data_IF_939048938711
#
_entry.id   IF_939048938711
#
_cell.length_a   1.000
_cell.length_b   1.000
_cell.length_c   1.000
_cell.angle_alpha   90.00
_cell.angle_beta   90.00
_cell.angle_gamma   90.00
#
_symmetry.space_group_name_H-M   'P 1'
#
loop_
_entity.id
_entity.type
_entity.pdbx_description
1 polymer ?
#
# COMPACT_ATOMS: atom_id res chain seq x y z
N UNK A 1 179.89 8.51 -37.41
CA UNK A 1 178.14 8.66 -37.02
C UNK A 1 177.90 9.32 -35.81
N UNK A 2 177.60 10.07 -35.18
CA UNK A 2 176.94 11.60 -34.13
C UNK A 2 176.30 10.17 -33.53
N UNK A 3 176.16 10.05 -32.34
CA UNK A 3 174.97 9.53 -31.27
C UNK A 3 174.89 10.39 -30.71
N UNK A 4 173.58 10.69 -30.72
CA UNK A 4 172.98 11.92 -29.91
C UNK A 4 172.16 10.99 -28.45
N UNK A 5 172.75 11.48 -27.33
CA UNK A 5 172.25 11.00 -26.09
C UNK A 5 171.52 11.39 -24.83
N UNK A 6 170.65 11.13 -24.99
CA UNK A 6 169.15 11.43 -23.88
C UNK A 6 170.20 11.33 -22.51
N UNK A 7 170.14 12.48 -21.98
CA UNK A 7 170.61 12.54 -20.48
C UNK A 7 169.75 12.93 -19.46
N UNK A 8 169.51 13.16 -18.15
CA UNK A 8 168.53 13.31 -17.11
C UNK A 8 169.66 14.34 -16.69
N UNK A 9 169.53 15.46 -16.35
CA UNK A 9 170.12 15.83 -15.57
C UNK A 9 169.79 15.99 -14.29
N UNK A 10 170.75 15.82 -13.14
CA UNK A 10 170.84 15.24 -11.38
C UNK A 10 169.35 15.68 -10.89
N UNK A 11 169.31 17.40 -11.41
CA UNK A 11 168.34 17.84 -10.90
C UNK A 11 166.66 17.66 -11.29
N UNK A 12 166.59 16.88 -12.69
CA UNK A 12 165.43 16.44 -12.69
C UNK A 12 165.14 14.86 -11.97
N UNK A 13 166.17 14.40 -12.10
CA UNK A 13 166.01 13.21 -11.03
C UNK A 13 166.07 13.43 -9.48
N UNK A 14 166.31 14.60 -9.41
CA UNK A 14 165.78 15.15 -7.94
C UNK A 14 164.34 15.21 -7.08
N UNK A 15 163.88 15.08 -7.97
CA UNK A 15 161.71 15.18 -8.20
C UNK A 15 161.06 14.32 -7.66
N UNK A 16 162.16 13.08 -7.97
CA UNK A 16 161.41 11.37 -8.04
C UNK A 16 162.17 10.79 -6.69
N UNK A 17 163.28 11.91 -5.85
CA UNK A 17 163.78 11.16 -4.36
C UNK A 17 162.67 10.19 -3.76
N UNK A 18 161.73 10.30 -3.20
CA UNK A 18 160.80 9.32 -2.63
C UNK A 18 160.62 8.08 -3.67
N UNK A 19 160.42 7.84 -4.70
CA UNK A 19 160.22 6.67 -5.20
C UNK A 19 161.27 6.28 -5.13
N UNK A 20 162.89 6.98 -5.59
CA UNK A 20 164.28 6.39 -6.02
C UNK A 20 164.87 5.89 -4.91
N UNK A 21 164.92 6.79 -3.60
CA UNK A 21 165.54 6.65 -2.53
C UNK A 21 165.78 5.60 -1.72
N UNK A 22 164.87 4.59 -1.44
CA UNK A 22 164.72 3.19 -1.24
C UNK A 22 165.85 2.55 -2.19
N UNK A 23 165.71 2.49 -2.96
CA UNK A 23 166.77 1.80 -4.28
C UNK A 23 168.19 1.80 -4.30
N UNK A 24 168.84 3.51 -3.68
CA UNK A 24 169.74 3.75 -3.97
C UNK A 24 170.60 3.63 -2.06
N UNK A 25 169.88 3.64 -1.31
CA UNK A 25 170.91 4.27 0.01
C UNK A 25 171.45 3.44 0.11
N UNK A 26 172.79 3.81 0.74
CA UNK A 26 173.64 2.98 1.66
C UNK A 26 174.68 2.31 0.22
N UNK A 27 174.42 2.12 -0.96
CA UNK A 27 175.21 1.01 -2.11
C UNK A 27 175.77 2.36 -2.57
N UNK A 28 176.26 3.02 -2.21
CA UNK A 28 177.28 4.10 -2.94
C UNK A 28 178.55 4.57 -1.85
N UNK A 29 179.61 4.92 -2.55
CA UNK A 29 180.47 5.19 -1.29
C UNK A 29 180.68 7.20 -1.41
N UNK A 30 181.30 8.03 -0.26
CA UNK A 30 180.60 9.30 -0.44
C UNK A 30 181.65 9.94 -1.45
N UNK A 31 182.90 8.96 -1.53
CA UNK A 31 184.03 9.67 -2.88
C UNK A 31 183.33 9.69 -4.02
N UNK A 32 182.07 8.70 -4.54
CA UNK A 32 181.88 8.55 -5.83
C UNK A 32 180.80 9.26 -5.95
N UNK A 33 179.97 9.34 -5.03
CA UNK A 33 178.29 9.95 -4.75
C UNK A 33 178.39 11.60 -5.08
N UNK A 34 179.38 12.16 -4.40
CA UNK A 34 179.87 13.33 -4.80
C UNK A 34 180.78 13.91 -6.10
N UNK A 35 181.44 12.38 -6.94
CA UNK A 35 181.54 12.61 -8.38
C UNK A 35 180.51 12.74 -9.10
N UNK A 36 179.48 11.58 -8.98
CA UNK A 36 178.25 11.71 -9.76
C UNK A 36 177.67 12.46 -10.57
N UNK A 37 177.55 13.10 -11.95
CA UNK A 37 176.58 14.22 -12.91
C UNK A 37 175.85 13.36 -13.31
N UNK A 38 175.98 12.76 -14.03
CA UNK A 38 174.61 12.07 -14.78
C UNK A 38 174.32 10.41 -14.69
N UNK A 39 172.88 10.69 -15.57
CA UNK A 39 172.11 9.54 -15.31
C UNK A 39 171.69 9.05 -16.75
N UNK A 40 171.34 7.81 -17.30
CA UNK A 40 170.78 7.45 -18.26
C UNK A 40 169.81 6.50 -18.02
N UNK A 41 168.64 6.48 -18.23
CA UNK A 41 168.10 5.17 -18.48
C UNK A 41 168.12 4.06 -19.50
N UNK A 42 167.89 2.77 -19.08
CA UNK A 42 167.86 1.94 -20.33
C UNK A 42 167.28 0.36 -20.07
N UNK A 43 166.19 0.83 -20.57
CA UNK A 43 164.94 -0.32 -19.76
C UNK A 43 164.64 0.24 -19.04
N UNK A 44 164.18 -1.01 -18.13
CA UNK A 44 164.02 -0.19 -16.39
C UNK A 44 165.14 -0.49 -15.29
N UNK A 45 166.58 -0.25 -16.30
CA UNK A 45 168.00 0.49 -15.81
C UNK A 45 168.30 1.83 -15.91
N UNK A 46 168.47 2.55 -13.98
CA UNK A 46 169.33 3.52 -14.47
C UNK A 46 170.38 3.15 -14.28
N UNK A 47 171.40 4.12 -15.50
CA UNK A 47 172.86 4.09 -15.34
C UNK A 47 173.38 5.39 -14.66
N UNK A 48 174.57 5.58 -13.38
CA UNK A 48 174.76 6.57 -13.16
C UNK A 48 176.37 7.37 -13.28
N UNK A 49 176.95 8.20 -13.89
CA UNK A 49 178.05 8.54 -14.61
C UNK A 49 178.81 9.55 -13.90
N UNK A 50 180.38 9.54 -13.17
CA UNK A 50 180.94 10.76 -12.69
C UNK A 50 181.37 11.20 -13.59
N UNK A 51 180.65 11.47 -15.11
CA UNK A 51 181.19 12.97 -15.80
C UNK A 51 180.30 13.01 -16.79
N UNK A 52 180.04 14.34 -16.67
CA UNK A 52 178.98 15.24 -17.69
C UNK A 52 178.25 14.79 -18.42
N UNK A 53 178.97 13.98 -19.70
CA UNK A 53 178.90 13.54 -20.82
C UNK A 53 179.70 12.24 -21.46
N UNK A 54 178.69 11.09 -20.87
CA UNK A 54 179.09 9.93 -20.95
C UNK A 54 179.08 9.32 -22.74
N UNK A 55 180.24 9.01 -23.02
CA UNK A 55 180.45 8.86 -24.50
C UNK A 55 180.35 7.07 -24.45
N UNK A 56 179.77 6.32 -25.83
CA UNK A 56 179.60 4.78 -25.53
C UNK A 56 180.18 3.91 -24.92
N UNK A 57 181.94 4.15 -24.52
CA UNK A 57 182.44 2.76 -23.86
C UNK A 57 182.59 3.82 -22.99
N UNK A 58 181.67 4.71 -22.33
CA UNK A 58 181.87 4.95 -20.65
C UNK A 58 181.37 4.20 -19.45
N UNK A 59 181.95 3.61 -18.73
CA UNK A 59 181.34 2.76 -17.71
C UNK A 59 181.08 3.30 -16.62
N UNK A 60 179.54 3.28 -16.66
CA UNK A 60 178.85 3.73 -15.39
C UNK A 60 179.31 3.82 -14.17
N UNK A 61 179.17 4.18 -12.98
CA UNK A 61 180.28 4.14 -11.67
C UNK A 61 179.13 3.34 -10.93
N UNK A 62 177.70 3.32 -11.06
CA UNK A 62 176.55 2.69 -10.50
C UNK A 62 175.70 2.52 -11.50
N UNK A 63 174.68 1.42 -11.37
CA UNK A 63 173.13 1.27 -11.89
C UNK A 63 172.14 0.29 -10.58
N UNK A 64 170.78 0.81 -11.19
CA UNK A 64 169.95 0.58 -10.62
C UNK A 64 168.60 -0.35 -11.48
N UNK A 65 168.25 -1.19 -10.98
CA UNK A 65 167.03 -1.71 -11.57
C UNK A 65 165.23 -1.50 -11.24
N UNK A 66 164.03 -1.26 -11.47
CA UNK A 66 163.05 -0.80 -11.11
C UNK A 66 162.13 -2.11 -11.76
N UNK A 67 160.75 -2.43 -10.75
CA UNK A 67 159.77 -3.09 -10.74
C UNK A 67 158.60 -3.05 -11.76
N UNK A 68 157.92 -3.99 -12.23
CA UNK A 68 156.49 -3.69 -13.31
C UNK A 68 155.51 -4.55 -12.85
N UNK A 69 154.08 -3.88 -12.66
CA UNK A 69 152.91 -4.47 -11.96
C UNK A 69 151.83 -5.22 -13.07
N UNK A 70 150.88 -6.01 -12.53
CA UNK A 70 150.20 -6.63 -13.09
C UNK A 70 148.65 -6.75 -12.83
N UNK A 71 147.80 -6.70 -14.07
CA UNK A 71 146.69 -6.50 -14.14
C UNK A 71 145.65 -7.31 -14.55
N UNK A 72 146.03 -8.95 -13.77
CA UNK A 72 145.36 -10.13 -14.50
C UNK A 72 143.73 -10.01 -13.66
N UNK A 73 143.75 -9.53 -12.25
CA UNK A 73 142.62 -9.20 -11.50
C UNK A 73 141.26 -8.85 -11.75
N UNK A 74 141.08 -8.17 -13.25
CA UNK A 74 140.23 -7.34 -13.64
C UNK A 74 139.17 -8.47 -14.26
N UNK A 75 139.61 -9.41 -14.92
CA UNK A 75 138.40 -10.49 -15.73
C UNK A 75 138.03 -11.30 -14.50
N UNK A 76 138.37 -11.15 -13.52
CA UNK A 76 138.00 -12.22 -11.94
C UNK A 76 136.28 -11.86 -11.65
N UNK A 77 136.18 -10.66 -11.90
CA UNK A 77 135.01 -10.04 -11.77
C UNK A 77 133.78 -10.32 -12.28
N UNK A 78 133.72 -11.04 -13.57
CA UNK A 78 132.62 -11.91 -13.96
C UNK A 78 132.74 -13.16 -13.59
N UNK A 79 131.31 -13.15 -13.05
CA UNK A 79 130.87 -14.84 -12.11
C UNK A 79 129.82 -15.37 -13.00
N UNK A 80 130.08 -16.31 -12.97
CA UNK A 80 129.16 -17.58 -14.21
C UNK A 80 128.50 -17.25 -15.62
N UNK A 81 128.73 -16.17 -15.74
CA UNK A 81 128.20 -15.41 -17.38
C UNK A 81 128.43 -16.49 -18.20
N UNK A 82 126.95 -16.50 -18.38
CA UNK A 82 126.77 -17.60 -19.69
C UNK A 82 126.60 -16.73 -21.18
N UNK A 83 126.99 -17.38 -22.29
CA UNK A 83 127.47 -16.66 -23.15
C UNK A 83 125.91 -16.23 -24.02
N UNK A 84 125.37 -15.22 -24.42
CA UNK A 84 124.03 -14.86 -24.96
C UNK A 84 122.58 -14.62 -24.00
N UNK A 85 123.21 -14.39 -22.56
CA UNK A 85 122.20 -14.07 -21.24
C UNK A 85 122.47 -12.88 -21.46
N UNK A 86 121.75 -11.88 -20.69
CA UNK A 86 121.98 -10.16 -20.27
C UNK A 86 123.20 -10.44 -18.77
N UNK A 87 123.89 -9.80 -18.61
CA UNK A 87 124.33 -9.47 -17.27
C UNK A 87 124.02 -8.52 -16.81
N UNK A 88 123.79 -8.51 -15.32
CA UNK A 88 123.32 -7.61 -14.60
C UNK A 88 124.37 -7.02 -13.53
N UNK A 89 124.50 -6.05 -13.05
CA UNK A 89 125.61 -5.59 -12.00
C UNK A 89 124.84 -6.36 -10.33
N UNK A 90 125.62 -7.17 -9.93
CA UNK A 90 125.16 -7.61 -8.69
C UNK A 90 125.02 -7.15 -7.72
N UNK A 91 124.22 -7.40 -6.57
CA UNK A 91 123.65 -6.23 -5.66
C UNK A 91 124.59 -5.78 -4.60
N UNK A 92 126.01 -5.96 -4.78
CA UNK A 92 127.21 -5.08 -4.11
C UNK A 92 127.89 -4.31 -4.56
N UNK A 93 127.18 -4.20 -5.73
CA UNK A 93 127.94 -3.35 -6.71
C UNK A 93 129.53 -3.79 -7.23
N UNK A 94 129.86 -4.89 -6.92
CA UNK A 94 131.28 -4.92 -7.30
C UNK A 94 131.42 -6.16 -8.62
N UNK A 95 130.56 -7.04 -8.65
CA UNK A 95 130.73 -8.30 -9.30
C UNK A 95 129.85 -8.28 -10.41
N UNK A 96 130.30 -8.65 -11.35
CA UNK A 96 128.76 -8.75 -12.88
C UNK A 96 128.18 -10.35 -12.75
N UNK A 97 126.64 -10.59 -12.57
CA UNK A 97 126.42 -11.42 -12.91
C UNK A 97 126.03 -11.56 -13.65
N UNK A 98 125.26 -12.86 -14.31
CA UNK A 98 124.37 -13.82 -14.87
C UNK A 98 122.33 -13.19 -14.65
N UNK A 99 121.77 -12.69 -15.49
CA UNK A 99 120.60 -12.53 -15.13
C UNK A 99 119.71 -13.53 -15.55
N UNK A 100 120.04 -14.82 -15.94
CA UNK A 100 119.51 -15.94 -16.63
C UNK A 100 118.76 -15.58 -17.52
N UNK A 101 118.25 -14.15 -17.98
CA UNK A 101 117.11 -13.98 -19.22
C UNK A 101 118.37 -14.14 -20.26
N UNK A 102 118.08 -14.61 -21.05
CA UNK A 102 118.52 -14.71 -22.61
C UNK A 102 118.57 -13.97 -23.62
N UNK A 103 119.28 -13.18 -24.05
CA UNK A 103 119.38 -12.05 -25.14
C UNK A 103 118.17 -11.99 -26.03
N UNK A 104 118.17 -13.50 -26.24
CA UNK A 104 117.24 -13.95 -27.42
C UNK A 104 115.64 -13.63 -27.02
N UNK A 105 115.35 -13.99 -26.12
CA UNK A 105 113.99 -13.78 -25.16
C UNK A 105 113.16 -12.91 -24.72
N UNK A 106 114.43 -11.71 -24.99
CA UNK A 106 113.77 -10.10 -24.79
C UNK A 106 113.29 -10.04 -26.36
N UNK A 107 111.92 -9.30 -26.20
CA UNK A 107 111.12 -9.08 -26.66
C UNK A 107 111.52 -7.92 -27.60
N UNK A 108 111.84 -8.29 -29.33
CA UNK A 108 112.77 -7.69 -30.58
C UNK A 108 111.42 -6.37 -30.66
N UNK A 109 111.68 -5.25 -31.19
CA UNK A 109 110.77 -4.16 -31.46
C UNK A 109 110.07 -5.32 -32.39
N UNK A 110 110.33 -5.71 -33.27
CA UNK A 110 109.69 -5.96 -34.51
C UNK A 110 108.33 -6.98 -33.67
N UNK A 111 108.56 -7.68 -32.60
CA UNK A 111 107.52 -9.21 -32.36
C UNK A 111 106.95 -8.01 -31.86
N UNK A 112 106.87 -6.73 -30.65
CA UNK A 112 106.07 -5.60 -30.40
C UNK A 112 105.44 -4.81 -31.38
N UNK A 113 105.67 -4.83 -32.39
CA UNK A 113 105.06 -4.07 -33.51
C UNK A 113 104.06 -5.31 -33.70
N UNK A 114 104.21 -6.55 -34.15
CA UNK A 114 103.55 -7.68 -34.84
C UNK A 114 102.57 -8.18 -34.25
N UNK A 115 102.11 -7.76 -32.90
CA UNK A 115 101.41 -8.23 -31.83
C UNK A 115 100.50 -6.78 -31.80
N UNK A 116 101.13 -5.81 -31.58
CA UNK A 116 100.30 -4.24 -31.54
C UNK A 116 99.36 -4.38 -33.13
N UNK A 117 99.94 -4.56 -33.93
CA UNK A 117 99.18 -4.79 -35.36
C UNK A 117 97.89 -5.62 -35.30
N UNK A 118 98.20 -7.00 -35.18
CA UNK A 118 97.07 -7.87 -34.88
C UNK A 118 96.19 -7.71 -34.00
N UNK A 119 96.52 -6.93 -32.77
CA UNK A 119 95.61 -6.65 -32.01
C UNK A 119 94.58 -5.17 -32.21
N UNK A 120 95.33 -4.70 -33.18
CA UNK A 120 94.66 -3.68 -33.77
C UNK A 120 93.90 -3.70 -35.21
N UNK A 121 94.12 -5.08 -35.66
CA UNK A 121 93.66 -6.16 -36.99
C UNK A 121 92.31 -5.87 -36.12
N UNK A 122 92.19 -6.67 -35.29
CA UNK A 122 90.68 -7.67 -34.56
C UNK A 122 90.10 -6.27 -33.97
N UNK A 123 90.54 -5.10 -33.27
CA UNK A 123 89.97 -3.67 -32.87
C UNK A 123 89.19 -3.48 -34.22
N UNK A 124 89.88 -2.79 -35.06
CA UNK A 124 89.21 -2.35 -36.61
C UNK A 124 88.62 -3.33 -37.19
N UNK A 125 88.42 -4.13 -36.74
CA UNK A 125 87.19 -5.08 -37.70
C UNK A 125 86.13 -5.40 -36.70
N UNK A 126 86.20 -5.62 -35.08
CA UNK A 126 85.03 -5.16 -34.54
C UNK A 126 84.42 -3.80 -34.04
N UNK A 127 85.12 -2.48 -34.67
CA UNK A 127 84.56 -1.32 -35.03
C UNK A 127 83.52 -1.14 -36.44
N UNK A 128 84.64 -1.60 -37.27
CA UNK A 128 84.19 -1.61 -38.67
C UNK A 128 82.71 -2.37 -38.71
N UNK A 129 82.35 -4.29 -37.53
CA UNK A 129 81.19 -4.95 -37.97
C UNK A 129 79.90 -3.42 -37.12
N UNK A 130 80.58 -2.91 -36.15
CA UNK A 130 79.58 -2.09 -35.17
C UNK A 130 79.22 -0.63 -35.95
N UNK A 131 80.04 0.18 -36.81
CA UNK A 131 79.95 0.70 -37.25
C UNK A 131 78.60 0.73 -38.68
N UNK A 132 78.76 -0.66 -38.96
CA UNK A 132 78.11 -1.28 -40.26
C UNK A 132 76.75 -1.65 -39.57
N UNK A 133 76.50 -2.35 -38.24
CA UNK A 133 75.59 -2.36 -37.56
C UNK A 133 74.76 -1.23 -37.17
N UNK A 134 75.50 -0.13 -36.62
CA UNK A 134 75.20 1.54 -36.54
C UNK A 134 74.06 1.79 -37.77
N UNK A 135 74.71 1.66 -38.53
CA UNK A 135 74.44 2.23 -39.85
C UNK A 135 73.10 1.65 -40.50
N UNK A 136 73.16 0.36 -40.69
CA UNK A 136 71.75 -0.66 -40.63
C UNK A 136 70.72 -0.29 -39.99
N UNK A 137 71.07 0.24 -38.38
CA UNK A 137 70.30 1.03 -37.70
C UNK A 137 69.45 1.73 -38.01
N UNK A 138 70.28 2.92 -38.52
CA UNK A 138 69.84 4.57 -38.63
C UNK A 138 69.85 4.31 -40.10
N UNK A 139 69.74 3.08 -41.05
CA UNK A 139 68.67 3.12 -42.22
C UNK A 139 67.36 4.14 -42.17
N UNK A 140 66.68 4.81 -43.57
CA UNK A 140 66.06 5.36 -43.66
C UNK A 140 64.22 4.39 -43.45
N UNK A 141 63.06 4.28 -43.69
CA UNK A 141 62.58 3.71 -43.80
C UNK A 141 61.96 2.54 -44.82
N UNK A 142 62.89 2.79 -45.70
CA UNK A 142 62.75 1.43 -46.56
C UNK A 142 64.11 0.89 -46.32
N UNK A 143 64.66 1.19 -45.67
CA UNK A 143 65.88 -0.12 -45.30
C UNK A 143 65.80 -1.05 -44.14
N UNK A 144 65.57 -2.14 -44.90
CA UNK A 144 65.46 -3.26 -43.81
C UNK A 144 66.71 -3.69 -42.55
N UNK A 145 66.09 -4.06 -41.85
CA UNK A 145 66.27 -4.19 -39.93
C UNK A 145 66.63 -2.57 -40.07
N UNK A 146 66.45 -1.72 -39.92
CA UNK A 146 66.59 -0.06 -39.79
C UNK A 146 65.11 0.02 -38.77
N UNK A 147 65.54 0.85 -37.67
CA UNK A 147 64.45 1.63 -36.67
C UNK A 147 63.71 2.04 -37.45
N UNK A 148 63.37 3.05 -38.46
CA UNK A 148 62.83 3.47 -39.02
C UNK A 148 61.95 2.68 -39.97
N UNK A 149 62.29 1.96 -40.43
CA UNK A 149 61.53 0.74 -41.44
C UNK A 149 60.64 0.00 -40.12
N UNK A 150 61.10 -0.09 -39.24
CA UNK A 150 60.29 -1.51 -38.04
C UNK A 150 59.15 -0.44 -37.19
N UNK A 151 59.51 1.06 -37.26
CA UNK A 151 58.46 2.17 -36.82
C UNK A 151 57.58 2.45 -37.56
N UNK A 152 57.32 2.33 -39.00
CA UNK A 152 56.34 2.87 -40.17
C UNK A 152 55.95 1.61 -40.80
N UNK A 153 56.59 -0.11 -40.65
CA UNK A 153 55.24 -0.86 -40.51
C UNK A 153 54.75 -1.32 -39.68
N UNK A 154 54.89 -0.84 -38.13
CA UNK A 154 54.63 -0.69 -36.58
C UNK A 154 53.24 0.28 -36.87
N UNK A 155 53.37 1.91 -37.85
CA UNK A 155 52.37 2.67 -38.20
C UNK A 155 51.34 2.36 -38.81
N UNK A 156 51.73 1.84 -40.15
CA UNK A 156 50.88 1.61 -41.41
C UNK A 156 49.97 0.45 -40.44
N UNK A 157 50.46 -0.75 -39.75
CA UNK A 157 49.78 -1.89 -38.94
C UNK A 157 48.89 -1.31 -38.46
N UNK A 158 49.24 -0.25 -37.65
CA UNK A 158 48.18 0.90 -36.70
C UNK A 158 47.12 1.44 -37.33
N UNK A 159 47.71 1.95 -38.24
CA UNK A 159 46.26 3.00 -39.31
C UNK A 159 45.64 1.68 -40.12
N UNK A 160 46.16 0.76 -40.78
CA UNK A 160 44.77 -0.36 -40.89
C UNK A 160 44.11 -0.64 -39.96
N UNK A 161 44.50 -1.28 -38.65
CA UNK A 161 43.70 -1.57 -37.74
C UNK A 161 42.76 0.05 -37.27
N UNK A 162 43.01 1.20 -37.32
CA UNK A 162 42.01 2.42 -37.45
C UNK A 162 40.97 2.13 -38.23
N UNK A 163 41.28 2.24 -39.19
CA UNK A 163 40.58 2.26 -40.67
C UNK A 163 39.58 1.24 -40.54
N UNK A 164 40.17 -0.06 -40.09
CA UNK A 164 39.18 -1.28 -39.75
C UNK A 164 38.00 -1.19 -39.23
N UNK A 165 38.11 -0.75 -37.88
CA UNK A 165 37.73 -0.26 -36.72
C UNK A 165 36.58 0.95 -37.25
N UNK A 166 37.11 1.90 -37.21
CA UNK A 166 36.28 3.30 -38.53
C UNK A 166 35.33 2.98 -39.11
N UNK A 167 35.74 1.82 -40.05
CA UNK A 167 34.31 1.09 -40.96
C UNK A 167 33.18 0.17 -40.30
N UNK A 168 34.02 -0.30 -39.16
CA UNK A 168 33.05 -1.41 -38.58
C UNK A 168 32.11 -0.05 -37.42
N UNK A 169 32.41 0.69 -36.81
CA UNK A 169 31.38 1.75 -35.97
C UNK A 169 31.15 2.39 -37.06
N UNK A 170 31.53 2.99 -38.13
CA UNK A 170 30.41 3.34 -39.01
C UNK A 170 29.46 2.92 -39.75
N UNK A 171 30.00 1.39 -39.75
CA UNK A 171 28.47 0.53 -40.59
C UNK A 171 27.88 0.40 -39.38
N UNK A 172 28.15 0.52 -37.84
CA UNK A 172 27.18 0.35 -36.93
C UNK A 172 26.27 1.50 -36.49
N UNK A 173 26.82 2.30 -36.32
CA UNK A 173 26.08 3.42 -36.31
C UNK A 173 25.07 3.96 -37.38
N UNK A 174 25.54 3.83 -38.53
CA UNK A 174 24.72 4.56 -39.55
C UNK A 174 25.72 5.87 -39.48
N UNK A 175 24.72 6.78 -40.85
CA UNK A 175 24.28 7.75 -41.02
C UNK A 175 23.38 9.03 -41.11
N UNK A 176 23.66 9.88 -41.63
CA UNK A 176 22.47 10.26 -41.29
C UNK A 176 21.28 10.54 -42.56
N UNK A 177 22.08 10.12 -43.45
CA UNK A 177 21.48 9.26 -44.85
C UNK A 177 20.70 8.20 -45.00
N UNK A 178 20.96 7.02 -43.72
CA UNK A 178 20.01 6.35 -43.48
C UNK A 178 18.62 6.40 -43.10
N UNK A 179 19.00 7.34 -42.32
CA UNK A 179 17.49 7.60 -41.95
C UNK A 179 16.43 7.49 -42.66
N UNK A 180 15.07 7.50 -42.76
CA UNK A 180 14.02 7.45 -43.47
C UNK A 180 12.90 8.73 -43.68
N UNK A 181 13.47 9.96 -42.89
CA UNK A 181 12.94 11.06 -42.38
C UNK A 181 13.29 11.78 -43.64
N UNK A 182 12.09 13.18 -44.16
CA UNK A 182 12.72 13.80 -44.97
C UNK A 182 13.67 15.03 -44.73
N UNK A 183 13.93 15.21 -43.21
CA UNK A 183 14.51 16.13 -43.05
C UNK A 183 15.72 15.71 -41.99
N UNK A 184 16.85 15.42 -42.82
CA UNK A 184 17.82 14.64 -42.47
C UNK A 184 19.30 15.50 -41.89
N UNK A 185 18.93 16.97 -42.28
CA UNK A 185 20.29 17.67 -41.65
C UNK A 185 20.49 17.80 -40.07
N UNK A 186 19.77 17.19 -39.12
CA UNK A 186 20.55 16.32 -38.19
C UNK A 186 19.56 15.69 -37.62
N UNK A 187 20.62 14.79 -36.71
CA UNK A 187 19.31 14.09 -35.61
C UNK A 187 18.52 14.98 -34.84
N UNK A 188 18.17 16.10 -34.69
CA UNK A 188 17.10 17.09 -34.01
C UNK A 188 16.19 16.99 -34.80
N UNK A 189 16.71 17.03 -36.39
CA UNK A 189 15.59 17.53 -37.36
C UNK A 189 14.19 16.44 -37.86
N UNK A 190 15.22 15.18 -37.71
CA UNK A 190 14.95 13.92 -37.86
C UNK A 190 13.98 13.18 -36.61
N UNK A 191 14.27 13.44 -35.70
CA UNK A 191 13.23 13.74 -34.28
C UNK A 191 12.05 14.03 -34.16
N UNK A 192 12.59 15.51 -34.68
CA UNK A 192 11.50 16.60 -34.65
C UNK A 192 10.39 16.32 -35.97
N UNK A 193 10.79 15.91 -36.86
CA UNK A 193 10.07 15.43 -38.12
C UNK A 193 9.10 13.83 -37.37
N UNK A 194 9.74 13.39 -36.86
CA UNK A 194 9.04 12.18 -36.07
C UNK A 194 8.28 12.58 -35.20
N UNK A 195 8.19 13.00 -34.25
CA UNK A 195 7.74 13.88 -33.07
C UNK A 195 6.11 14.40 -33.55
N UNK A 196 6.54 15.08 -34.81
CA UNK A 196 5.47 15.97 -35.78
C UNK A 196 4.03 14.97 -36.50
N UNK A 197 4.94 13.74 -36.84
CA UNK A 197 4.63 12.72 -37.30
C UNK A 197 3.11 12.31 -36.58
N UNK A 198 3.85 11.59 -35.49
CA UNK A 198 3.44 11.20 -34.22
C UNK A 198 2.27 11.86 -33.64
N UNK A 199 2.68 13.32 -32.98
CA UNK A 199 1.71 13.82 -32.95
C UNK A 199 0.23 14.66 -33.75
N UNK A 200 0.57 14.32 -35.24
CA UNK A 200 -0.54 14.59 -35.78
C UNK A 200 -1.40 12.87 -35.56
N UNK A 201 -0.54 11.83 -35.73
CA UNK A 201 -1.50 10.29 -35.40
C UNK A 201 -2.00 9.85 -33.90
N UNK A 202 -1.55 10.91 -33.09
CA UNK A 202 -2.31 11.04 -31.65
C UNK A 202 -3.71 11.39 -32.32
N UNK A 203 -3.50 12.79 -32.52
CA UNK A 203 -4.89 13.54 -33.49
C UNK A 203 -5.54 13.33 -33.87
N UNK A 204 -5.29 12.35 -34.81
CA UNK A 204 -6.51 10.90 -35.80
C UNK A 204 -6.70 10.16 -34.72
N UNK A 205 -6.16 9.93 -34.37
CA UNK A 205 -6.85 8.52 -33.51
C UNK A 205 -7.78 8.54 -32.43
N UNK A 206 -7.71 10.13 -31.90
CA UNK A 206 -8.57 10.24 -30.81
C UNK A 206 -10.24 10.21 -31.44
N UNK A 207 -10.78 9.42 -30.37
CA UNK A 207 -11.94 8.89 -30.29
C UNK A 207 -12.83 10.28 -30.01
N UNK A 208 -13.80 10.48 -30.35
CA UNK A 208 -14.44 11.89 -30.01
C UNK A 208 -16.21 11.33 -30.10
N UNK A 209 -17.27 12.01 -29.53
CA UNK A 209 -18.55 11.90 -29.89
C UNK A 209 -19.11 12.73 -30.64
N UNK A 210 -19.43 13.28 -31.98
CA UNK A 210 -20.18 14.05 -32.55
C UNK A 210 -21.68 13.67 -32.16
N UNK A 211 -22.30 14.92 -31.79
CA UNK A 211 -23.88 14.99 -31.21
C UNK A 211 -24.27 15.99 -32.01
N UNK A 212 -23.63 16.61 -33.35
CA UNK A 212 -24.52 17.76 -34.42
C UNK A 212 -25.54 16.99 -35.66
N UNK A 213 -25.27 15.92 -35.61
CA UNK A 213 -26.18 15.34 -36.85
C UNK A 213 -26.87 14.41 -35.52
N UNK A 214 -28.14 13.88 -36.31
CA UNK A 214 -29.27 12.82 -35.52
C UNK A 214 -29.83 12.32 -36.92
N UNK A 215 -29.85 10.83 -36.94
CA UNK A 215 -30.16 10.04 -37.72
C UNK A 215 -31.73 10.20 -37.84
N UNK A 216 -32.16 10.26 -38.64
CA UNK A 216 -33.83 10.69 -39.27
C UNK A 216 -34.46 9.47 -38.57
N UNK A 217 -35.34 10.07 -38.01
CA UNK A 217 -36.46 8.95 -37.16
C UNK A 217 -36.30 8.67 -35.56
N UNK A 218 -34.88 9.02 -35.37
CA UNK A 218 -34.02 9.11 -33.67
C UNK A 218 -34.41 10.30 -33.26
N UNK A 219 -34.29 9.97 -31.89
CA UNK A 219 -34.67 11.09 -30.97
C UNK A 219 -33.45 12.06 -30.61
N UNK A 220 -32.32 11.24 -30.62
CA UNK A 220 -30.63 11.84 -30.73
C UNK A 220 -30.18 10.86 -30.90
N UNK A 221 -28.58 11.09 -31.86
CA UNK A 221 -27.82 10.31 -32.31
C UNK A 221 -26.37 11.04 -31.56
N UNK A 222 -25.70 9.86 -31.48
CA UNK A 222 -23.76 10.19 -30.77
C UNK A 222 -23.37 9.55 -31.85
N UNK A 223 -22.95 9.82 -32.81
CA UNK A 223 -21.50 9.38 -33.91
C UNK A 223 -20.19 9.46 -33.50
N UNK A 224 -19.83 8.13 -32.98
CA UNK A 224 -18.48 7.82 -32.71
C UNK A 224 -17.36 8.31 -33.70
N UNK A 225 -16.86 8.68 -33.52
CA UNK A 225 -15.85 9.48 -34.86
C UNK A 225 -14.43 8.73 -34.31
N UNK A 226 -13.29 8.37 -34.74
CA UNK A 226 -11.68 8.26 -34.46
C UNK A 226 -11.18 9.08 -36.06
N UNK A 227 -10.66 10.52 -35.71
CA UNK A 227 -10.45 11.52 -36.55
C UNK A 227 -11.48 11.85 -37.45
N UNK A 228 -11.55 11.62 -38.65
CA UNK A 228 -12.44 11.86 -39.39
C UNK A 228 -13.26 10.35 -40.03
N UNK A 229 -12.90 9.38 -39.50
CA UNK A 229 -13.65 8.27 -39.81
C UNK A 229 -14.75 7.59 -38.55
N UNK A 230 -16.03 7.64 -39.20
CA UNK A 230 -16.95 7.45 -38.56
C UNK A 230 -16.56 5.84 -38.04
N UNK A 231 -16.92 5.39 -36.62
CA UNK A 231 -16.35 4.00 -35.89
C UNK A 231 -17.82 3.00 -35.67
N UNK A 232 -19.16 4.14 -35.44
CA UNK A 232 -20.34 3.76 -34.91
C UNK A 232 -21.26 4.82 -34.66
N UNK A 233 -22.56 4.43 -34.49
CA UNK A 233 -23.48 5.52 -34.37
C UNK A 233 -24.50 4.88 -33.09
N UNK A 234 -24.32 5.30 -32.46
CA UNK A 234 -25.28 5.20 -30.67
C UNK A 234 -26.64 5.93 -31.56
N UNK A 235 -28.23 5.32 -31.62
CA UNK A 235 -29.44 6.01 -31.74
C UNK A 235 -30.22 5.44 -30.27
N UNK A 236 -30.35 6.82 -30.07
CA UNK A 236 -31.54 6.78 -29.25
C UNK A 236 -33.17 6.90 -29.83
N UNK A 237 -33.82 5.27 -29.76
CA UNK A 237 -35.16 5.43 -30.86
C UNK A 237 -36.11 6.78 -29.69
N UNK A 238 -37.43 6.83 -30.43
CA UNK A 238 -37.97 7.90 -30.28
C UNK A 238 -39.05 7.08 -29.41
N UNK A 239 -39.76 5.81 -30.02
CA UNK A 239 -40.42 5.23 -29.15
C UNK A 239 -40.33 4.29 -27.87
N UNK A 240 -39.18 4.78 -28.04
CA UNK A 240 -38.57 4.26 -26.05
C UNK A 240 -37.96 5.45 -24.86
N UNK A 241 -38.87 6.70 -25.43
CA UNK A 241 -38.47 7.44 -24.58
C UNK A 241 -39.93 8.56 -24.13
N UNK A 242 -39.84 8.74 -23.20
CA UNK A 242 -40.94 9.50 -22.65
C UNK A 242 -40.46 11.34 -22.98
N UNK A 243 -41.38 11.64 -23.96
CA UNK A 243 -41.04 13.11 -23.98
C UNK A 243 -41.66 14.38 -22.89
N UNK A 244 -43.02 13.73 -22.19
CA UNK A 244 -43.41 14.68 -21.00
C UNK A 244 -44.31 13.83 -20.30
N UNK A 245 -44.78 14.45 -18.96
CA UNK A 245 -45.66 13.50 -18.46
C UNK A 245 -46.67 14.39 -17.69
N UNK A 246 -47.86 14.26 -18.37
CA UNK A 246 -48.79 15.27 -16.97
C UNK A 246 -50.02 14.50 -15.95
N UNK A 247 -50.79 15.49 -15.47
CA UNK A 247 -51.98 14.92 -14.62
C UNK A 247 -53.00 15.61 -15.64
N UNK A 248 -53.94 14.89 -16.52
CA UNK A 248 -54.97 15.39 -17.10
C UNK A 248 -56.43 14.55 -16.76
N UNK A 249 -57.30 15.51 -16.39
CA UNK A 249 -58.71 15.19 -15.52
C UNK A 249 -59.32 14.78 -16.84
N UNK A 250 -60.05 13.51 -17.17
CA UNK A 250 -61.16 13.37 -18.29
C UNK A 250 -60.39 13.83 -19.52
N UNK A 251 -59.02 13.07 -20.19
CA UNK A 251 -58.43 13.41 -21.17
C UNK A 251 -59.05 12.62 -22.33
N UNK A 252 -59.68 13.18 -23.30
CA UNK A 252 -60.34 12.80 -24.60
C UNK A 252 -60.32 11.70 -25.40
N UNK A 253 -61.00 10.81 -25.35
CA UNK A 253 -61.29 9.48 -25.59
C UNK A 253 -60.90 7.89 -24.67
N UNK A 254 -60.44 8.61 -23.47
CA UNK A 254 -60.86 7.86 -22.13
C UNK A 254 -62.25 7.78 -21.41
N UNK A 255 -62.42 6.51 -20.46
CA UNK A 255 -63.57 6.93 -19.57
C UNK A 255 -62.71 8.12 -18.59
N UNK A 256 -64.08 8.93 -18.42
CA UNK A 256 -64.43 9.79 -17.39
C UNK A 256 -63.39 9.64 -15.83
N UNK A 257 -62.30 10.41 -15.68
CA UNK A 257 -61.28 9.76 -14.16
C UNK A 257 -59.74 11.23 -14.41
N UNK A 258 -59.34 10.77 -13.67
CA UNK A 258 -57.93 11.41 -13.46
C UNK A 258 -56.97 10.19 -14.07
N UNK A 259 -55.91 10.94 -14.99
CA UNK A 259 -55.36 10.26 -15.58
C UNK A 259 -53.52 11.35 -15.39
N UNK A 260 -52.42 9.80 -15.09
CA UNK A 260 -51.23 10.91 -15.48
C UNK A 260 -50.92 9.83 -17.00
N UNK A 261 -50.98 11.10 -17.83
CA UNK A 261 -50.44 10.83 -19.66
C UNK A 261 -49.41 11.29 -19.41
N UNK A 262 -48.76 10.17 -20.21
CA UNK A 262 -47.58 10.01 -20.70
C UNK A 262 -47.23 10.31 -22.34
N UNK A 263 -46.67 11.24 -22.58
CA UNK A 263 -46.54 11.67 -24.20
C UNK A 263 -45.23 11.20 -24.21
N UNK A 264 -44.73 10.05 -25.67
CA UNK A 264 -43.71 9.82 -26.14
C UNK A 264 -43.47 10.75 -27.11
N UNK A 265 -41.74 10.13 -27.13
CA UNK A 265 -41.11 11.03 -28.26
C UNK A 265 -41.28 10.66 -29.92
N UNK A 266 -42.41 9.56 -29.91
CA UNK A 266 -42.23 9.18 -31.29
C UNK A 266 -43.04 10.33 -32.38
N UNK A 267 -43.07 9.88 -33.46
CA UNK A 267 -43.42 10.70 -34.58
C UNK A 267 -44.98 10.85 -34.57
N UNK A 268 -45.76 10.04 -33.83
CA UNK A 268 -47.26 10.34 -33.95
C UNK A 268 -47.31 10.96 -32.03
N UNK A 269 -46.67 11.27 -31.43
CA UNK A 269 -46.52 11.17 -29.93
C UNK A 269 -47.78 10.79 -29.22
N UNK A 270 -47.70 9.38 -29.26
CA UNK A 270 -48.17 8.46 -29.02
C UNK A 270 -48.47 9.02 -27.01
N UNK A 271 -49.32 8.68 -26.89
CA UNK A 271 -49.79 8.56 -25.28
C UNK A 271 -50.12 7.67 -24.44
N UNK A 272 -49.99 7.33 -23.50
CA UNK A 272 -49.90 6.22 -22.50
C UNK A 272 -50.89 6.99 -21.18
N UNK A 273 -52.17 6.70 -21.24
CA UNK A 273 -53.19 7.11 -20.26
C UNK A 273 -52.64 6.18 -19.50
N UNK A 274 -52.82 6.64 -18.14
CA UNK A 274 -52.49 5.80 -16.86
C UNK A 274 -53.49 6.26 -16.26
N UNK A 275 -54.73 5.43 -16.03
CA UNK A 275 -55.60 5.95 -15.19
C UNK A 275 -55.25 5.92 -13.45
N UNK A 276 -55.42 6.90 -12.83
CA UNK A 276 -55.32 6.92 -11.45
C UNK A 276 -56.23 6.16 -10.33
N UNK A 277 -57.37 5.75 -10.69
CA UNK A 277 -58.69 5.17 -10.20
C UNK A 277 -58.18 3.37 -10.36
N UNK A 278 -57.53 3.32 -11.22
CA UNK A 278 -57.16 1.69 -11.26
C UNK A 278 -55.65 1.34 -11.00
N UNK A 279 -54.89 2.23 -10.45
CA UNK A 279 -53.98 2.24 -9.74
C UNK A 279 -54.21 2.66 -7.88
N UNK A 280 -54.98 3.10 -7.33
CA UNK A 280 -55.07 3.57 -5.94
C UNK A 280 -56.35 2.76 -6.17
N UNK A 281 -56.78 1.56 -5.06
CA UNK A 281 -57.72 1.09 -4.93
C UNK A 281 -58.77 1.90 -3.94
N UNK A 282 -59.77 3.01 -5.49
CA UNK A 282 -60.61 3.55 -4.90
C UNK A 282 -62.05 2.84 -4.59
N UNK A 283 -62.26 2.12 -3.69
CA UNK A 283 -63.42 1.36 -3.06
C UNK A 283 -64.20 2.90 -3.21
N UNK A 284 -65.39 2.32 -3.93
CA UNK A 284 -66.91 3.29 -3.73
C UNK A 284 -68.02 2.70 -3.34
N UNK A 285 -68.16 3.34 -2.18
CA UNK A 285 -69.56 2.46 -1.17
C UNK A 285 -70.84 3.02 -1.77
N UNK A 286 -71.77 1.82 -2.16
CA UNK A 286 -72.93 2.41 -2.84
C UNK A 286 -73.78 3.41 -2.22
N UNK A 287 -74.24 4.23 -2.70
CA UNK A 287 -74.95 5.49 -1.88
C UNK A 287 -76.56 5.20 -1.86
N UNK A 288 -76.76 5.18 -1.02
CA UNK A 288 -78.14 4.82 -0.10
C UNK A 288 -78.42 3.69 0.14
N UNK A 289 -77.35 2.70 0.73
CA UNK A 289 -77.78 1.36 0.90
C UNK A 289 -78.99 1.24 1.69
N UNK A 290 -79.05 0.00 1.76
CA UNK A 290 -80.95 -0.34 2.34
C UNK A 290 -80.79 -0.79 3.71
N UNK A 291 -79.89 -1.19 4.54
CA UNK A 291 -79.11 -1.79 6.00
C UNK A 291 -77.64 -1.38 5.94
N UNK A 292 -77.30 -1.17 5.58
CA UNK A 292 -75.55 -1.07 6.31
C UNK A 292 -75.19 0.12 5.16
N UNK A 293 -74.84 1.71 5.63
CA UNK A 293 -74.43 2.61 4.81
C UNK A 293 -73.03 3.11 4.89
N UNK A 294 -72.25 2.49 3.78
CA UNK A 294 -70.50 2.71 4.34
C UNK A 294 -70.42 4.09 3.68
N UNK A 295 -69.38 4.98 4.26
CA UNK A 295 -68.45 6.49 4.18
C UNK A 295 -67.10 5.79 4.17
N UNK A 296 -66.77 6.29 2.79
CA UNK A 296 -65.53 6.49 2.71
C UNK A 296 -64.30 8.23 2.40
N UNK A 297 -63.64 7.96 3.85
CA UNK A 297 -63.32 9.34 3.24
C UNK A 297 -62.27 9.48 2.32
N UNK A 298 -62.43 10.39 1.70
CA UNK A 298 -61.42 10.77 0.32
C UNK A 298 -60.03 10.99 0.49
N UNK A 299 -59.66 11.35 1.92
CA UNK A 299 -58.97 11.99 2.65
C UNK A 299 -57.60 11.40 3.12
N UNK A 300 -58.29 10.76 4.43
CA UNK A 300 -57.91 9.70 5.02
C UNK A 300 -57.80 8.09 4.91
N UNK A 301 -58.98 7.85 3.74
CA UNK A 301 -59.09 6.40 3.58
C UNK A 301 -59.69 5.68 4.54
N UNK A 302 -59.97 6.29 5.09
CA UNK A 302 -60.94 5.41 6.61
C UNK A 302 -62.54 5.26 6.59
N UNK A 303 -62.63 3.95 6.66
CA UNK A 303 -63.59 3.67 6.02
C UNK A 303 -64.73 3.25 7.33
N UNK A 304 -66.11 4.33 7.51
CA UNK A 304 -67.10 4.51 8.57
C UNK A 304 -68.15 3.59 8.03
N UNK A 305 -69.06 3.22 8.36
CA UNK A 305 -70.55 2.47 8.58
C UNK A 305 -71.55 2.69 9.51
N UNK A 306 -72.70 2.96 8.92
CA UNK A 306 -74.11 3.48 9.76
C UNK A 306 -74.95 2.65 9.63
N UNK A 307 -75.86 1.87 10.69
CA UNK A 307 -76.92 1.12 10.47
C UNK A 307 -78.10 2.26 9.80
N UNK A 308 -79.01 2.20 9.24
CA UNK A 308 -79.82 2.60 7.98
C UNK A 308 -81.30 2.59 9.38
N UNK A 309 -81.56 3.86 9.73
CA UNK A 309 -83.02 3.62 10.53
C UNK A 309 -83.88 3.20 9.70
N UNK A 310 -84.51 2.14 10.97
CA UNK A 310 -85.89 0.77 10.99
C UNK A 310 -85.42 -0.12 9.81
N UNK A 311 -83.88 -0.26 9.25
CA UNK A 311 -83.16 -0.95 8.50
C UNK A 311 -83.58 -2.53 9.07
N UNK A 312 -83.43 -2.63 10.46
CA UNK A 312 -83.61 -3.83 11.26
C UNK A 312 -84.63 -4.27 11.48
N UNK A 313 -84.92 -5.54 10.59
CA UNK A 313 -86.48 -5.76 11.24
C UNK A 313 -86.25 -7.26 11.81
N UNK A 314 -86.79 -8.70 11.73
CA UNK A 314 -87.25 -9.52 11.96
C UNK A 314 -86.36 -10.77 11.49
N UNK A 315 -85.83 -9.97 10.42
CA UNK A 315 -85.14 -11.33 9.49
C UNK A 315 -83.41 -10.75 9.75
N UNK A 316 -83.13 -9.35 10.44
CA UNK A 316 -81.53 -9.25 10.96
C UNK A 316 -81.90 -9.87 12.27
N UNK A 317 -82.85 -9.96 12.88
CA UNK A 317 -82.72 -9.88 14.37
C UNK A 317 -82.50 -11.51 14.59
N UNK A 318 -81.69 -12.25 14.88
CA UNK A 318 -81.76 -13.92 14.89
C UNK A 318 -82.73 -14.37 16.33
N UNK A 319 -83.00 -15.33 16.33
CA UNK A 319 -84.07 -15.58 17.85
C UNK A 319 -83.07 -15.82 19.32
N UNK A 320 -84.31 -15.24 19.75
CA UNK A 320 -83.47 -14.55 21.30
C UNK A 320 -82.26 -13.66 21.35
N UNK A 321 -81.91 -12.80 19.82
CA UNK A 321 -81.09 -11.56 20.08
C UNK A 321 -81.53 -10.32 21.11
N UNK A 322 -82.82 -10.37 21.31
CA UNK A 322 -83.52 -9.72 22.26
C UNK A 322 -83.35 -10.29 23.70
N UNK A 323 -82.44 -9.84 24.43
CA UNK A 323 -82.23 -10.65 25.87
C UNK A 323 -83.12 -9.79 26.40
N UNK A 324 -83.26 -9.71 28.06
CA UNK A 324 -83.67 -8.92 28.86
C UNK A 324 -82.43 -8.05 29.11
N UNK A 325 -81.46 -8.48 29.51
CA UNK A 325 -80.09 -7.23 29.83
C UNK A 325 -80.26 -6.33 28.34
N UNK A 326 -80.72 -6.86 27.02
CA UNK A 326 -80.76 -5.91 25.92
C UNK A 326 -81.50 -4.56 26.12
N UNK A 327 -82.75 -4.69 27.28
CA UNK A 327 -84.48 -4.24 27.50
C UNK A 327 -83.68 -3.00 28.75
N UNK A 328 -83.25 -2.14 28.55
CA UNK A 328 -83.74 -0.99 29.97
C UNK A 328 -84.74 -0.39 30.43
N UNK A 329 -84.52 -0.43 32.06
CA UNK A 329 -85.67 -0.04 32.69
C UNK A 329 -86.90 1.34 31.79
N UNK A 330 -87.69 1.03 31.79
CA UNK A 330 -88.88 2.06 31.56
C UNK A 330 -88.78 2.41 29.96
N UNK A 331 -87.98 1.38 29.25
CA UNK A 331 -87.63 1.38 27.41
C UNK A 331 -88.79 1.08 26.87
N UNK A 332 -89.73 -0.22 27.25
CA UNK A 332 -91.12 -0.47 26.72
C UNK A 332 -92.06 0.20 27.71
N UNK A 333 -92.86 1.21 26.98
CA UNK A 333 -93.34 1.37 27.89
C UNK A 333 -95.21 1.37 27.25
N UNK A 334 -96.27 1.82 28.31
CA UNK A 334 -97.38 1.15 27.98
C UNK A 334 -98.02 1.31 26.34
N UNK A 335 -97.62 2.84 25.52
CA UNK A 335 -97.69 3.41 24.59
C UNK A 335 -96.77 2.41 23.75
N UNK A 336 -95.59 1.33 24.23
CA UNK A 336 -95.15 0.94 22.75
C UNK A 336 -95.45 -0.14 23.00
N UNK A 337 -96.70 -1.16 23.48
CA UNK A 337 -97.12 -2.32 23.60
C UNK A 337 -98.12 -2.69 22.60
N UNK A 338 -98.70 -3.77 22.12
CA UNK A 338 -99.79 -3.79 20.70
C UNK A 338 -100.83 -3.40 22.13
N UNK A 339 -101.99 -3.17 21.26
CA UNK A 339 -103.09 -2.29 21.14
C UNK A 339 -103.99 -3.38 22.49
N UNK A 340 -103.91 -4.71 22.29
CA UNK A 340 -104.60 -5.76 22.93
C UNK A 340 -103.94 -5.95 24.45
N UNK A 341 -103.10 -5.66 24.03
CA UNK A 341 -101.99 -5.81 25.69
C UNK A 341 -102.43 -4.63 26.26
N UNK A 342 -102.53 -3.16 25.77
CA UNK A 342 -103.15 -1.86 26.55
C UNK A 342 -104.45 -2.44 26.86
N UNK A 343 -105.17 -2.17 26.06
CA UNK A 343 -106.78 -2.49 26.33
C UNK A 343 -106.60 -3.65 27.73
N UNK A 344 -106.35 -4.95 27.62
CA UNK A 344 -106.24 -5.52 29.20
C UNK A 344 -106.05 -4.92 30.04
N UNK A 345 -104.86 -4.18 29.79
CA UNK A 345 -103.96 -3.60 31.28
C UNK A 345 -105.01 -2.29 31.48
N UNK A 346 -106.00 -1.76 30.92
CA UNK A 346 -106.66 -0.97 30.99
C UNK A 346 -108.27 -1.25 31.74
N UNK A 347 -108.63 -2.28 31.39
CA UNK A 347 -109.35 -3.24 32.04
C UNK A 347 -108.84 -3.80 33.77
N UNK A 348 -107.67 -4.00 33.32
CA UNK A 348 -107.30 -4.61 35.23
C UNK A 348 -107.03 -2.64 36.06
N UNK A 349 -107.03 -2.01 35.27
CA UNK A 349 -106.55 -0.83 36.13
C UNK A 349 -108.19 -0.36 36.49
N UNK A 350 -109.88 -0.62 35.54
CA UNK A 350 -110.31 -0.45 35.67
C UNK A 350 -111.44 -1.52 36.70
N UNK A 351 -110.66 -2.33 36.77
CA UNK A 351 -111.63 -3.93 37.69
C UNK A 351 -111.80 -3.36 39.17
N UNK A 352 -112.90 -3.62 39.35
CA UNK A 352 -113.71 -3.58 40.74
C UNK A 352 -112.85 -3.22 41.56
N UNK A 353 -112.65 -2.23 42.63
CA UNK A 353 -111.67 -2.13 43.51
C UNK A 353 -112.57 -1.95 45.13
N UNK A 354 -111.89 -2.16 45.92
CA UNK A 354 -112.27 -2.51 47.83
C UNK A 354 -113.63 -1.15 47.77
N UNK A 355 -113.26 0.22 47.02
CA UNK A 355 -114.21 1.42 47.10
C UNK A 355 -115.27 1.40 46.73
N UNK A 356 -115.09 0.64 45.20
CA UNK A 356 -116.39 0.46 44.22
C UNK A 356 -117.60 -0.44 45.21
N UNK A 357 -117.07 -1.48 45.84
CA UNK A 357 -118.22 -2.23 47.03
C UNK A 357 -118.13 -1.96 48.75
N UNK A 358 -117.61 -0.67 48.62
CA UNK A 358 -118.37 -0.10 50.01
C UNK A 358 -119.25 0.20 50.69
N UNK A 359 -120.54 0.60 49.63
CA UNK A 359 -121.65 0.61 49.48
C UNK A 359 -122.33 -0.65 49.60
N UNK A 360 -122.67 -1.42 49.14
CA UNK A 360 -122.77 -2.62 48.99
C UNK A 360 -122.39 -3.72 50.58
N UNK A 361 -121.33 -3.55 50.33
CA UNK A 361 -121.01 -3.87 52.21
C UNK A 361 -121.69 -3.16 53.29
N UNK A 362 -121.81 -1.82 53.15
CA UNK A 362 -122.35 -1.18 54.04
C UNK A 362 -124.37 -1.56 54.31
N UNK A 363 -124.68 -1.92 53.65
CA UNK A 363 -126.15 -2.70 53.29
C UNK A 363 -126.19 -3.89 53.67
N UNK A 364 -125.32 -4.95 53.17
CA UNK A 364 -125.05 -6.05 53.70
C UNK A 364 -124.99 -5.86 55.31
N UNK A 365 -124.08 -5.04 55.87
CA UNK A 365 -124.07 -4.85 57.08
C UNK A 365 -124.90 -3.76 58.10
N UNK A 366 -126.13 -3.59 57.49
CA UNK A 366 -126.96 -2.77 58.03
C UNK A 366 -128.18 -3.89 58.14
N UNK A 367 -128.14 -4.98 56.92
CA UNK A 367 -129.27 -6.38 56.96
C UNK A 367 -129.15 -6.87 58.12
N UNK A 368 -127.59 -7.27 58.42
CA UNK A 368 -126.98 -8.18 59.29
C UNK A 368 -127.30 -7.84 60.89
N UNK A 369 -127.60 -6.03 60.75
CA UNK A 369 -127.62 -5.83 62.08
C UNK A 369 -129.05 -5.72 62.70
N UNK A 370 -130.38 -5.68 61.30
CA UNK A 370 -131.53 -5.42 61.53
C UNK A 370 -132.31 -6.49 61.46
N UNK A 371 -131.73 -7.63 61.01
CA UNK A 371 -132.13 -9.37 61.34
C UNK A 371 -131.94 -10.05 62.78
N UNK A 372 -130.50 -9.63 63.18
CA UNK A 372 -129.95 -9.75 64.31
C UNK A 372 -130.69 -10.00 65.95
N UNK A 373 -130.70 -10.56 66.61
CA UNK A 373 -131.65 -10.68 67.98
C UNK A 373 -131.36 -9.04 68.73
N UNK A 374 -132.86 -8.39 68.51
CA UNK A 374 -132.34 -7.45 69.23
C UNK A 374 -132.85 -5.74 67.89
N UNK A 375 -132.57 -6.62 66.69
CA UNK A 375 -132.42 -5.61 65.14
C UNK A 375 -133.60 -5.01 65.57
N UNK A 376 -133.90 -3.90 64.29
CA UNK A 376 -135.35 -3.38 64.00
C UNK A 376 -136.76 -4.54 63.56
N UNK A 377 -135.70 -5.30 62.70
CA UNK A 377 -136.57 -6.64 61.82
C UNK A 377 -137.16 -7.50 63.37
N UNK A 378 -136.05 -8.11 64.00
CA UNK A 378 -136.45 -9.29 64.74
C UNK A 378 -137.78 -8.63 66.38
N UNK A 379 -137.02 -7.32 66.47
CA UNK A 379 -138.35 -6.69 67.45
C UNK A 379 -139.06 -5.92 66.77
N UNK A 380 -139.69 -6.07 65.85
CA UNK A 380 -140.90 -5.69 65.20
C UNK A 380 -141.94 -7.29 64.96
N UNK A 381 -140.87 -8.65 64.64
CA UNK A 381 -141.21 -9.39 64.89
C UNK A 381 -141.80 -10.12 66.17
N UNK A 382 -140.86 -9.89 67.05
CA UNK A 382 -141.31 -10.43 68.54
C UNK A 382 -142.69 -9.24 68.72
N UNK A 383 -142.71 -7.94 68.74
CA UNK A 383 -143.69 -7.44 69.06
C UNK A 383 -144.77 -7.95 68.43
N UNK A 384 -144.60 -8.50 67.12
CA UNK A 384 -146.27 -8.36 66.67
C UNK A 384 -146.48 -10.49 66.94
N UNK A 385 -145.17 -10.96 67.41
CA UNK A 385 -146.04 -12.58 67.81
C UNK A 385 -146.32 -12.17 69.59
N UNK A 386 -146.00 -11.13 70.39
CA UNK A 386 -146.48 -10.90 71.91
C UNK A 386 -148.09 -10.27 71.54
N UNK A 387 -148.18 -9.25 70.46
CA UNK A 387 -149.47 -8.91 70.39
C UNK A 387 -150.68 -10.25 69.81
N UNK A 388 -150.11 -11.35 69.28
CA UNK A 388 -150.68 -12.06 69.29
C UNK A 388 -151.21 -13.34 69.74
N UNK A 389 -150.10 -12.93 70.82
CA UNK A 389 -150.45 -14.08 72.06
C UNK A 389 -151.42 -13.20 73.14
N UNK A 390 -151.41 -12.20 72.95
CA UNK A 390 -151.82 -11.10 74.21
C UNK A 390 -153.57 -11.25 73.46
N UNK A 391 -153.56 -11.20 71.94
CA UNK A 391 -155.23 -11.34 71.88
C UNK A 391 -155.64 -12.81 71.97
N UNK A 392 -154.70 -13.70 72.20
CA UNK A 392 -155.48 -15.38 72.12
C UNK A 392 -155.56 -15.22 73.54
N UNK A 393 -155.32 -14.23 74.48
CA UNK A 393 -155.31 -15.25 76.03
C UNK A 393 -156.87 -14.07 76.21
N UNK A 394 -156.58 -12.69 75.70
CA UNK A 394 -158.09 -12.24 75.84
C UNK A 394 -159.27 -12.78 75.02
N UNK A 395 -159.16 -13.55 73.94
CA UNK A 395 -160.51 -14.48 73.62
C UNK A 395 -160.43 -15.46 73.90
N UNK A 396 -160.22 -16.37 75.14
CA UNK A 396 -159.46 -17.41 76.17
C UNK A 396 -160.25 -16.54 77.18
N UNK A 397 -160.15 -15.48 77.85
CA UNK A 397 -160.95 -15.01 79.47
C UNK A 397 -162.44 -14.44 78.85
N UNK A 398 -162.46 -14.16 77.28
CA UNK A 398 -164.25 -14.12 76.75
C UNK A 398 -165.07 -15.11 76.90
N UNK A 399 -164.05 -16.63 76.32
CA UNK A 399 -164.79 -17.55 76.20
C UNK A 399 -164.98 -18.43 77.90
N UNK A 400 -163.80 -17.93 78.69
CA UNK A 400 -164.81 -18.39 80.15
C UNK A 400 -165.43 -17.61 80.83
N UNK A 401 -165.24 -16.59 80.56
CA UNK A 401 -166.92 -15.30 81.34
C UNK A 401 -168.16 -15.92 79.94
N UNK A 402 -167.90 -16.26 79.13
CA UNK A 402 -169.17 -16.71 78.33
C UNK A 402 -169.82 -18.27 79.09
N UNK A 403 -169.13 -19.08 79.22
CA UNK A 403 -168.90 -20.38 79.94
C UNK A 403 -170.20 -20.02 81.30
N UNK A 404 -169.11 -19.08 82.38
CA UNK A 404 -169.76 -18.71 83.57
C UNK A 404 -171.15 -18.43 83.29
N UNK A 405 -171.66 -17.33 82.19
CA UNK A 405 -172.74 -16.82 82.35
C UNK A 405 -173.90 -17.76 81.38
N UNK A 406 -173.49 -19.07 81.42
CA UNK A 406 -174.31 -19.83 80.28
C UNK A 406 -174.56 -21.00 81.17
N UNK A 407 -173.55 -21.25 82.50
CA UNK A 407 -173.87 -21.90 83.35
C UNK A 407 -174.78 -21.51 85.04
N UNK A 408 -174.95 -20.17 85.19
CA UNK A 408 -175.54 -19.10 85.77
C UNK A 408 -177.03 -18.89 85.43
N UNK A 409 -177.20 -19.04 83.72
CA UNK A 409 -178.73 -18.81 82.78
C UNK A 409 -179.08 -20.16 83.05
N UNK A 410 -178.59 -21.88 82.68
CA UNK A 410 -179.02 -22.89 83.15
C UNK A 410 -179.34 -22.88 84.92
N UNK A 411 -178.85 -22.11 85.56
CA UNK A 411 -179.32 -22.30 86.96
C UNK A 411 -180.55 -21.27 87.57
N UNK A 412 -181.15 -20.63 86.91
CA UNK A 412 -182.13 -20.05 86.62
C UNK A 412 -183.15 -20.48 86.07
N UNK A 413 -183.13 -21.25 84.99
CA UNK A 413 -184.16 -21.58 84.45
C UNK A 413 -184.44 -23.37 85.04
N UNK A 414 -183.68 -23.61 85.93
CA UNK A 414 -183.94 -24.89 86.60
C UNK A 414 -185.05 -24.64 87.94
N UNK A 415 -184.99 -23.29 88.32
CA UNK A 415 -186.30 -22.35 89.20
C UNK A 415 -187.54 -23.13 88.95
N UNK A 416 -188.05 -24.28 89.44
CA UNK A 416 -189.82 -24.52 89.37
C UNK A 416 -190.48 -23.56 90.41
N UNK A 417 -191.19 -22.44 90.10
CA UNK A 417 -192.35 -22.01 90.88
C UNK A 417 -193.40 -23.14 91.36
N UNK A 418 -193.49 -23.39 92.32
CA UNK A 418 -195.13 -24.24 92.59
C UNK A 418 -195.86 -23.69 93.54
N UNK A 419 -197.50 -23.98 93.16
CA UNK A 419 -198.40 -22.81 93.33
C UNK A 419 -198.55 -23.15 94.73
N UNK A 420 -198.42 -22.66 95.94
CA UNK A 420 -198.92 -22.81 97.44
C UNK A 420 -200.28 -23.42 97.61
N UNK A 421 -199.92 -24.63 98.29
CA UNK A 421 -201.05 -25.19 98.42
C UNK A 421 -201.96 -24.73 99.56
N UNK A 422 -203.50 -25.14 99.68
CA UNK A 422 -204.47 -24.59 100.29
C UNK A 422 -204.25 -24.76 101.77
N UNK A 423 -203.24 -25.90 102.54
CA UNK A 423 -202.57 -26.28 103.74
C UNK A 423 -201.51 -25.27 103.88
N UNK A 424 -200.87 -24.82 102.71
CA UNK A 424 -199.43 -23.55 102.94
C UNK A 424 -200.44 -22.18 103.06
N UNK A 425 -201.29 -22.32 102.61
CA UNK A 425 -202.02 -20.71 102.46
C UNK A 425 -202.66 -20.60 103.69
N UNK A 426 -203.71 -22.01 104.30
CA UNK A 426 -204.38 -21.86 105.31
C UNK A 426 -203.06 -21.63 106.44
N UNK A 427 -201.71 -22.15 106.63
CA UNK A 427 -200.98 -21.98 107.64
C UNK A 427 -200.94 -19.88 107.91
N UNK A 428 -200.97 -19.78 106.78
CA UNK A 428 -200.55 -17.79 106.75
C UNK A 428 -201.40 -17.42 107.06
N UNK A 429 -203.06 -17.93 107.77
CA UNK A 429 -204.09 -17.62 107.93
C UNK A 429 -204.67 -18.32 109.15
N UNK A 430 -204.67 -18.09 110.29
CA UNK A 430 -204.99 -19.99 111.75
C UNK A 430 -205.86 -19.34 112.58
N UNK A 431 -206.77 -18.48 111.85
CA UNK A 431 -208.15 -17.69 113.05
C UNK A 431 -209.51 -17.56 111.73
N UNK A 432 -209.45 -18.13 110.68
CA UNK A 432 -210.92 -18.30 110.10
C UNK A 432 -211.31 -19.43 109.96
#
# INVERSE_FOLDING_TARGET
MATTFTYVSLQNLQQYDSLIKPYIDGKVTTGIANSLKTVSLDGNTLKFYTVAEPIGATAPAFTIELPQTDLTGFLTKFEAATVGDVVIVGDDGKVIKDSGIKLVDLATLANVDEKIAAAKKLIDANIKKNTDAIAKLNGDETTDGSVAKAVKTAQDTLQGKIDANKKEVDGKIGTLTDLTTDDKTSLVKAINENKAAIDAAKAADEVTLDTTTTTAGMLKSYTVKQGTKTVGVIDIPKDMVVKSGVVEVNPKGQKAGTYIVLTLANATEDKIYINVASLVDIYTAEKNAVQVQLTINPTTREISAVIVAGSIGTVELADGAITTVKIADGVVTKAKLATEVQASLDKADSALQEADIADLKKDVAANKASLAEGGATDTAIKAAKQAADDAKAAADEAKAGVSGLNTRVKALEDVKYVAATKTEIKALFPTA
#
